data_IF_641597069761
#
_entry.id   IF_641597069761
#
_cell.length_a   1.000
_cell.length_b   1.000
_cell.length_c   1.000
_cell.angle_alpha   90.00
_cell.angle_beta   90.00
_cell.angle_gamma   90.00
#
_symmetry.space_group_name_H-M   'P 1'
#
loop_
_entity.id
_entity.type
_entity.pdbx_description
1 polymer ?
#
# COMPACT_ATOMS: atom_id res chain seq x y z
N UNK A 1 33.22 -10.67 4.83
CA UNK A 1 32.72 -9.88 3.50
C UNK A 1 31.18 -9.46 3.22
N UNK A 2 31.27 -8.22 3.45
CA UNK A 2 29.92 -7.61 3.22
C UNK A 2 29.22 -7.84 2.01
N UNK A 3 28.16 -8.31 2.01
CA UNK A 3 27.44 -8.85 0.46
C UNK A 3 27.10 -7.08 -0.25
N UNK A 4 27.21 -6.90 -1.13
CA UNK A 4 27.60 -5.68 -1.98
C UNK A 4 25.79 -5.60 -1.41
N UNK A 5 25.66 -4.69 -1.38
CA UNK A 5 24.17 -3.79 -0.68
C UNK A 5 23.40 -3.49 -2.02
N UNK A 6 22.31 -4.80 -2.31
CA UNK A 6 21.78 -4.24 -3.64
C UNK A 6 20.90 -2.95 -2.93
N UNK A 7 20.77 -2.44 -3.53
CA UNK A 7 19.64 -1.05 -3.68
C UNK A 7 18.16 -1.22 -3.75
N UNK A 8 17.51 -0.60 -3.24
CA UNK A 8 15.98 -0.97 -3.30
C UNK A 8 15.70 -1.20 -4.92
N UNK A 9 14.47 -2.00 -5.64
CA UNK A 9 14.20 -1.63 -6.59
C UNK A 9 13.33 -0.64 -6.53
N UNK A 10 12.83 0.18 -7.95
CA UNK A 10 12.15 1.27 -7.81
C UNK A 10 11.02 1.20 -8.89
N UNK A 11 9.34 0.73 -7.71
CA UNK A 11 8.53 0.84 -8.25
C UNK A 11 7.39 2.03 -8.48
N UNK A 12 6.39 1.84 -9.51
CA UNK A 12 5.24 2.69 -8.94
C UNK A 12 3.76 1.84 -9.24
N UNK A 13 2.87 2.28 -8.38
CA UNK A 13 1.90 1.74 -8.49
C UNK A 13 1.04 1.66 -9.78
N UNK A 14 0.28 0.97 -9.72
CA UNK A 14 -0.71 0.56 -11.04
C UNK A 14 -2.69 1.17 -10.51
N UNK A 15 -2.68 1.18 -9.63
CA UNK A 15 -4.15 1.70 -8.99
C UNK A 15 -4.09 2.90 -9.31
N UNK A 16 -3.50 3.84 -9.31
CA UNK A 16 -3.79 5.12 -9.32
C UNK A 16 -4.58 5.27 -10.14
N UNK A 17 -4.44 4.90 -11.73
CA UNK A 17 -5.28 4.55 -12.88
C UNK A 17 -6.86 3.99 -12.85
N UNK A 18 -7.00 3.50 -11.40
CA UNK A 18 -8.10 2.56 -11.36
C UNK A 18 -8.70 3.65 -10.38
N UNK A 19 -8.54 3.56 -8.83
CA UNK A 19 -9.10 3.98 -7.73
C UNK A 19 -9.36 5.50 -8.11
N UNK A 20 -10.96 5.56 -7.35
CA UNK A 20 -11.89 6.92 -7.82
C UNK A 20 -12.30 7.14 -9.43
N UNK A 21 -11.91 6.14 -9.89
CA UNK A 21 -12.25 6.11 -11.73
C UNK A 21 -12.83 5.27 -12.03
N UNK A 22 -13.98 5.71 -12.78
CA UNK A 22 -15.39 4.81 -13.43
C UNK A 22 -16.61 5.89 -14.41
N UNK A 23 -17.36 5.05 -14.30
CA UNK A 23 -18.22 5.25 -15.50
C UNK A 23 -19.24 6.48 -15.01
N UNK A 24 -19.67 6.79 -13.66
CA UNK A 24 -20.33 7.71 -12.82
C UNK A 24 -20.16 8.88 -13.54
N UNK A 25 -21.71 9.91 -13.02
CA UNK A 25 -21.33 11.19 -13.08
C UNK A 25 -20.58 12.21 -12.48
N UNK A 26 -19.36 12.53 -13.34
CA UNK A 26 -18.45 13.10 -12.54
C UNK A 26 -17.36 12.80 -12.24
N UNK A 27 -16.73 11.20 -12.70
CA UNK A 27 -15.60 10.37 -12.34
C UNK A 27 -14.79 10.40 -13.89
N UNK A 28 -13.72 10.39 -13.91
CA UNK A 28 -13.03 10.20 -14.85
C UNK A 28 -13.15 9.02 -15.10
N UNK A 29 -12.56 8.28 -16.53
CA UNK A 29 -12.76 6.72 -16.99
C UNK A 29 -11.11 6.23 -16.56
N UNK A 30 -11.34 4.98 -15.84
CA UNK A 30 -10.18 4.03 -15.74
C UNK A 30 -9.25 4.24 -16.92
N UNK A 31 -7.99 4.42 -16.69
CA UNK A 31 -6.68 4.64 -17.54
C UNK A 31 -6.09 3.10 -17.33
N UNK A 32 -6.06 2.61 -18.64
CA UNK A 32 -5.74 1.03 -19.26
C UNK A 32 -4.40 1.17 -18.38
N UNK A 33 -4.33 -0.54 -18.18
CA UNK A 33 -3.08 -1.04 -18.11
C UNK A 33 -1.74 -0.93 -18.87
N UNK A 34 -1.84 -0.96 -20.05
CA UNK A 34 -0.85 -1.02 -21.04
C UNK A 34 -0.65 0.74 -21.19
N UNK A 35 -1.47 1.86 -20.70
CA UNK A 35 -1.17 2.54 -20.80
C UNK A 35 -0.34 3.22 -19.68
N UNK A 36 -1.09 2.72 -18.50
CA UNK A 36 -0.25 2.67 -16.85
C UNK A 36 1.42 2.27 -17.14
N UNK A 37 1.45 1.10 -17.52
CA UNK A 37 2.80 0.47 -17.93
C UNK A 37 3.76 1.22 -19.51
N UNK A 38 3.56 1.93 -20.15
CA UNK A 38 3.71 2.68 -20.87
C UNK A 38 4.33 4.14 -20.22
N UNK A 39 3.81 4.98 -19.63
CA UNK A 39 4.06 5.39 -19.58
C UNK A 39 5.20 5.74 -18.01
N UNK A 40 4.82 4.42 -16.93
CA UNK A 40 6.13 3.79 -16.24
C UNK A 40 7.58 3.48 -16.59
N UNK A 41 7.73 2.72 -17.93
CA UNK A 41 8.74 2.25 -18.64
C UNK A 41 9.33 3.26 -19.30
N UNK A 42 8.70 4.47 -19.70
CA UNK A 42 9.10 5.26 -20.50
C UNK A 42 9.81 6.84 -19.55
N UNK A 43 9.73 5.94 -18.18
CA UNK A 43 10.09 7.22 -17.17
C UNK A 43 11.65 7.16 -16.93
N UNK A 44 12.55 8.35 -17.10
CA UNK A 44 14.15 8.38 -17.05
C UNK A 44 14.13 9.55 -16.35
N UNK A 45 15.24 9.56 -15.72
CA UNK A 45 16.13 10.43 -15.08
C UNK A 45 17.32 9.99 -14.87
N UNK A 46 18.04 10.67 -15.46
CA UNK A 46 19.43 10.29 -15.80
C UNK A 46 19.83 8.97 -16.40
N UNK A 47 18.91 8.15 -17.12
CA UNK A 47 19.22 6.56 -17.76
C UNK A 47 18.55 6.01 -16.61
N UNK A 48 17.85 6.41 -15.01
CA UNK A 48 17.01 5.75 -14.44
C UNK A 48 16.08 5.49 -15.11
N UNK A 49 15.72 4.68 -14.65
CA UNK A 49 13.98 4.09 -14.76
C UNK A 49 13.45 3.32 -13.74
N UNK A 50 12.39 2.84 -13.40
CA UNK A 50 11.31 2.39 -12.82
C UNK A 50 11.82 0.84 -12.94
N UNK A 51 12.09 -0.08 -12.16
CA UNK A 51 12.18 -1.33 -12.17
C UNK A 51 11.21 -2.03 -11.80
N UNK A 52 10.20 -1.87 -11.70
CA UNK A 52 9.04 -2.71 -11.78
C UNK A 52 7.79 -1.99 -11.56
N UNK A 53 6.82 -2.20 -11.27
CA UNK A 53 5.42 -1.99 -10.24
C UNK A 53 4.68 -2.66 -9.15
N UNK A 54 4.55 -1.87 -8.56
CA UNK A 54 2.72 -2.82 -7.73
C UNK A 54 1.49 -2.97 -8.34
N UNK A 55 0.88 -3.93 -8.19
CA UNK A 55 -0.09 -4.40 -8.96
C UNK A 55 -1.64 -4.58 -8.68
N UNK A 56 -2.69 -4.05 -8.92
CA UNK A 56 -4.20 -4.19 -8.06
C UNK A 56 -4.56 -4.98 -8.73
N UNK A 57 -5.17 -6.28 -8.38
CA UNK A 57 -5.84 -7.30 -8.88
C UNK A 57 -7.39 -6.92 -8.77
N UNK A 58 -7.75 -5.18 -9.74
CA UNK A 58 -8.88 -5.11 -9.93
C UNK A 58 -9.20 -4.94 -11.28
N UNK A 59 -10.79 -5.18 -11.47
CA UNK A 59 -11.01 -4.85 -13.11
C UNK A 59 -11.12 -3.26 -13.18
N UNK A 60 -10.64 -2.72 -14.61
CA UNK A 60 -10.53 -3.47 -16.15
C UNK A 60 -9.05 -3.85 -15.97
N UNK A 61 -8.14 -3.54 -14.53
CA UNK A 61 -6.58 -4.23 -15.30
C UNK A 61 -6.48 -5.71 -15.12
N UNK A 62 -7.07 -6.10 -14.05
CA UNK A 62 -7.31 -7.61 -13.91
C UNK A 62 -8.45 -8.04 -13.08
N UNK A 63 -8.97 -9.34 -13.90
CA UNK A 63 -9.99 -9.83 -13.56
C UNK A 63 -9.47 -10.67 -12.20
N UNK A 64 -9.59 -10.98 -11.47
CA UNK A 64 -9.11 -11.81 -10.04
C UNK A 64 -9.77 -13.63 -10.02
N UNK A 65 -10.85 -13.97 -10.91
CA UNK A 65 -11.33 -15.17 -11.41
C UNK A 65 -10.81 -15.21 -12.81
N UNK A 66 -9.77 -14.51 -13.72
CA UNK A 66 -9.23 -14.64 -14.60
C UNK A 66 -8.30 -16.29 -14.77
N UNK A 67 -8.52 -16.82 -15.94
CA UNK A 67 -7.41 -17.75 -15.96
C UNK A 67 -6.16 -18.08 -15.79
N UNK A 68 -5.40 -18.88 -15.69
CA UNK A 68 -4.07 -19.23 -15.38
C UNK A 68 -3.47 -18.66 -16.96
N UNK A 69 -3.85 -18.91 -17.96
CA UNK A 69 -3.51 -18.43 -19.31
C UNK A 69 -3.88 -16.86 -20.10
N UNK A 70 -4.95 -16.40 -19.30
CA UNK A 70 -5.01 -14.91 -19.34
C UNK A 70 -4.06 -13.65 -18.46
N UNK A 71 -3.87 -14.71 -17.30
CA UNK A 71 -2.60 -14.49 -15.90
C UNK A 71 -1.46 -14.28 -16.77
N UNK A 72 -0.91 -15.68 -17.33
CA UNK A 72 0.43 -15.69 -18.22
C UNK A 72 0.02 -14.12 -19.35
N UNK A 73 -0.78 -14.03 -20.11
CA UNK A 73 -0.63 -12.67 -20.80
C UNK A 73 -0.60 -11.70 -20.52
N UNK A 74 -0.75 -11.19 -18.84
CA UNK A 74 -0.78 -9.80 -18.08
C UNK A 74 0.61 -9.79 -18.10
N UNK A 75 1.15 -10.96 -17.67
CA UNK A 75 2.57 -11.18 -17.29
C UNK A 75 3.26 -10.80 -18.01
N UNK A 76 3.39 -11.39 -19.51
CA UNK A 76 4.01 -11.61 -20.87
C UNK A 76 3.96 -9.77 -20.92
N UNK A 77 2.81 -9.14 -21.02
CA UNK A 77 2.44 -7.44 -21.42
C UNK A 77 3.49 -6.76 -20.22
N UNK A 78 3.27 -7.20 -19.11
CA UNK A 78 4.28 -6.22 -17.90
C UNK A 78 5.42 -6.39 -18.75
N UNK A 79 6.00 -7.28 -18.59
CA UNK A 79 7.40 -8.28 -19.28
C UNK A 79 7.74 -7.35 -20.44
N UNK A 80 7.07 -7.44 -21.19
CA UNK A 80 7.65 -6.63 -22.57
C UNK A 80 8.20 -5.35 -22.11
N UNK A 81 7.34 -4.60 -21.45
CA UNK A 81 7.52 -3.25 -20.40
C UNK A 81 9.24 -3.21 -20.01
N UNK A 82 9.34 -4.40 -19.61
CA UNK A 82 10.80 -4.85 -18.93
C UNK A 82 10.80 -3.90 -17.66
N UNK A 83 9.44 -4.48 -17.38
CA UNK A 83 8.99 -4.35 -15.56
C UNK A 83 9.04 -5.40 -14.92
N UNK A 84 9.08 -5.59 -13.69
CA UNK A 84 8.74 -6.37 -12.47
C UNK A 84 7.48 -6.30 -11.94
N UNK A 85 7.05 -7.15 -11.42
CA UNK A 85 5.39 -7.27 -9.97
C UNK A 85 6.49 -7.37 -9.17
N UNK A 86 6.38 -6.59 -8.32
CA UNK A 86 6.17 -6.78 -6.81
C UNK A 86 5.48 -6.54 -6.07
N UNK A 87 4.53 -6.53 -5.24
CA UNK A 87 4.05 -6.69 -4.30
C UNK A 87 2.07 -6.32 -4.82
N UNK A 88 1.32 -6.87 -4.48
CA UNK A 88 0.08 -7.10 -5.37
C UNK A 88 -1.16 -6.83 -4.36
N UNK A 89 -2.07 -6.12 -4.55
CA UNK A 89 -3.40 -5.88 -3.66
C UNK A 89 -4.53 -6.79 -4.18
N UNK A 90 -4.60 -7.18 -2.59
CA UNK A 90 -5.54 -8.22 -3.44
C UNK A 90 -6.91 -7.66 -3.12
N UNK A 91 -8.20 -8.41 -3.86
CA UNK A 91 -8.99 -7.62 -4.05
C UNK A 91 -10.26 -7.94 -3.05
N UNK A 92 -9.58 -7.43 -1.91
CA UNK A 92 -10.62 -7.67 -0.91
C UNK A 92 -12.21 -7.08 -0.29
N UNK A 93 -11.86 -6.64 -1.22
CA UNK A 93 -13.55 -5.13 -0.80
C UNK A 93 -14.79 -5.47 -0.89
N UNK A 94 -15.95 -5.11 -0.45
CA UNK A 94 -17.05 -5.43 -0.69
C UNK A 94 -17.08 -4.56 -2.47
N UNK A 95 -18.11 -5.08 -3.17
CA UNK A 95 -17.78 -4.66 -4.13
C UNK A 95 -17.08 -5.63 -5.27
N UNK A 96 -15.95 -6.11 -4.39
CA UNK A 96 -14.78 -6.84 -5.56
C UNK A 96 -15.58 -8.62 -5.49
N UNK A 97 -14.69 -9.16 -5.45
CA UNK A 97 -15.05 -10.67 -4.57
C UNK A 97 -14.70 -10.86 -3.53
N UNK A 98 -14.00 -9.98 -2.86
CA UNK A 98 -14.11 -10.00 -1.35
C UNK A 98 -15.49 -9.77 -0.65
N UNK A 99 -14.89 -9.56 0.97
CA UNK A 99 -15.87 -8.88 1.95
C UNK A 99 -15.06 -8.44 3.03
N UNK A 100 -15.79 -8.03 4.31
CA UNK A 100 -15.11 -7.14 5.39
C UNK A 100 -14.35 -8.66 5.83
N UNK A 101 -13.57 -7.82 6.37
CA UNK A 101 -12.80 -8.99 7.56
C UNK A 101 -13.44 -9.26 9.14
N UNK A 102 -14.38 -8.42 9.24
CA UNK A 102 -15.05 -7.94 10.68
C UNK A 102 -16.45 -8.71 10.27
N UNK A 103 -16.71 -8.79 9.05
CA UNK A 103 -18.16 -9.24 9.00
C UNK A 103 -18.65 -10.65 9.46
N UNK A 104 -20.14 -10.91 8.86
CA UNK A 104 -20.32 -12.57 9.49
C UNK A 104 -19.18 -13.24 9.04
N UNK A 105 -19.93 -14.95 9.19
CA UNK A 105 -19.47 -15.89 8.06
C UNK A 105 -19.11 -16.12 6.94
N UNK A 106 -20.23 -15.48 5.95
CA UNK A 106 -19.80 -14.91 4.75
C UNK A 106 -19.15 -14.49 4.29
N UNK A 107 -19.07 -13.10 4.66
CA UNK A 107 -18.34 -12.04 4.66
C UNK A 107 -16.68 -12.47 4.40
N UNK A 108 -16.33 -12.89 5.79
CA UNK A 108 -14.92 -13.68 6.29
C UNK A 108 -14.43 -14.79 5.19
N UNK A 109 -15.56 -15.43 4.73
CA UNK A 109 -15.70 -16.03 3.37
C UNK A 109 -15.17 -15.52 2.28
N UNK A 110 -15.95 -14.68 2.12
CA UNK A 110 -15.38 -14.17 0.86
C UNK A 110 -13.93 -13.64 0.94
N UNK A 111 -13.58 -12.63 1.93
CA UNK A 111 -12.01 -12.55 2.37
C UNK A 111 -10.91 -13.09 2.41
N UNK A 112 -11.29 -13.88 2.61
CA UNK A 112 -10.65 -15.33 2.40
C UNK A 112 -10.04 -15.73 1.48
N UNK A 113 -11.35 -16.62 -0.03
CA UNK A 113 -11.33 -16.29 -0.95
C UNK A 113 -10.79 -15.58 -1.56
N UNK A 114 -10.69 -14.29 -1.62
CA UNK A 114 -9.83 -13.18 -2.36
C UNK A 114 -8.34 -13.24 -1.96
N UNK A 115 -7.92 -13.47 -0.66
CA UNK A 115 -6.49 -13.67 -0.42
C UNK A 115 -6.34 -14.70 -1.36
N UNK A 116 -7.01 -16.34 -1.02
CA UNK A 116 -6.36 -17.17 -1.80
C UNK A 116 -6.21 -17.19 -3.31
N UNK A 117 -6.99 -16.22 -3.97
CA UNK A 117 -7.05 -16.15 -5.32
C UNK A 117 -5.53 -15.24 -5.63
N UNK A 118 -5.33 -14.30 -5.00
CA UNK A 118 -4.30 -13.31 -5.05
C UNK A 118 -3.36 -14.24 -4.87
N UNK A 119 -2.98 -14.84 -4.35
CA UNK A 119 -2.18 -15.98 -3.53
C UNK A 119 -1.43 -16.75 -5.23
N UNK A 120 -2.42 -17.32 -5.67
CA UNK A 120 -2.85 -18.21 -7.10
C UNK A 120 -2.11 -17.21 -8.29
N UNK A 121 -2.77 -16.21 -8.11
CA UNK A 121 -2.31 -15.18 -8.81
C UNK A 121 -0.67 -14.74 -9.42
N UNK A 122 -0.11 -14.28 -7.95
CA UNK A 122 1.24 -14.15 -7.34
C UNK A 122 1.89 -15.50 -7.83
N UNK A 123 1.58 -16.55 -7.45
CA UNK A 123 2.36 -17.75 -7.93
C UNK A 123 2.38 -17.90 -9.24
N UNK A 124 1.28 -17.57 -10.44
CA UNK A 124 1.49 -17.89 -12.12
C UNK A 124 2.65 -16.55 -12.06
N UNK A 125 2.07 -15.28 -11.66
CA UNK A 125 3.51 -14.57 -12.22
C UNK A 125 4.94 -14.44 -11.84
N UNK A 126 4.92 -15.50 -10.63
CA UNK A 126 6.38 -16.54 -10.51
C UNK A 126 6.72 -17.11 -11.23
N UNK A 127 5.77 -17.97 -12.07
CA UNK A 127 5.75 -19.39 -12.51
C UNK A 127 6.31 -18.57 -14.22
N UNK A 128 6.16 -17.37 -14.72
CA UNK A 128 5.97 -16.66 -15.44
C UNK A 128 6.99 -15.92 -15.14
N UNK A 129 8.09 -15.38 -14.40
CA UNK A 129 9.04 -15.05 -14.23
C UNK A 129 9.15 -13.30 -14.06
N UNK A 130 8.12 -12.68 -13.81
CA UNK A 130 7.68 -11.47 -13.36
C UNK A 130 7.74 -11.17 -12.27
N UNK A 131 7.18 -12.07 -11.41
CA UNK A 131 7.47 -11.63 -9.95
C UNK A 131 8.01 -12.60 -9.37
N UNK A 132 9.26 -11.63 -8.78
CA UNK A 132 10.78 -12.11 -8.02
C UNK A 132 10.39 -11.92 -6.19
N UNK A 133 9.46 -11.36 -5.88
CA UNK A 133 9.35 -10.56 -4.24
C UNK A 133 8.46 -10.11 -4.20
N UNK A 134 8.15 -8.91 -3.17
CA UNK A 134 6.71 -8.43 -3.02
C UNK A 134 6.16 -9.32 -1.92
N UNK A 135 5.35 -9.18 -1.64
CA UNK A 135 3.93 -9.27 -0.59
C UNK A 135 2.41 -9.21 -1.11
N UNK A 136 1.64 -9.84 -0.49
CA UNK A 136 0.33 -9.35 -0.84
C UNK A 136 -0.43 -8.61 0.01
N UNK A 137 -0.62 -7.58 -0.16
CA UNK A 137 -1.39 -5.95 0.88
C UNK A 137 -2.75 -6.64 0.61
N UNK A 138 -3.08 -6.45 1.93
CA UNK A 138 -4.36 -6.50 2.74
C UNK A 138 -4.99 -5.35 3.64
N UNK A 139 -5.99 -5.39 3.70
CA UNK A 139 -6.70 -4.21 4.99
C UNK A 139 -8.01 -4.82 5.45
N UNK A 140 -8.81 -4.54 6.49
CA UNK A 140 -9.56 -4.63 7.26
C UNK A 140 -11.00 -4.94 6.14
N UNK A 141 -10.73 -4.16 5.07
CA UNK A 141 -11.86 -4.53 4.26
C UNK A 141 -13.56 -3.74 4.82
N UNK A 142 -13.72 -3.15 5.84
CA UNK A 142 -14.55 -2.81 6.63
C UNK A 142 -14.18 -0.96 6.37
N UNK A 143 -14.56 -0.18 5.57
CA UNK A 143 -14.64 1.32 5.55
C UNK A 143 -15.22 1.58 6.33
N UNK A 144 -14.88 3.16 7.15
CA UNK A 144 -15.73 3.67 8.30
C UNK A 144 -15.70 3.32 9.36
N UNK A 145 -15.48 3.73 10.14
CA UNK A 145 -15.14 3.34 12.15
C UNK A 145 -16.37 2.95 12.95
N UNK A 146 -17.49 3.43 12.49
CA UNK A 146 -18.46 3.33 12.94
C UNK A 146 -18.79 2.08 13.93
N UNK A 147 -19.26 1.25 12.88
CA UNK A 147 -18.82 0.01 13.75
C UNK A 147 -18.39 -0.63 14.38
N UNK A 148 -17.06 -0.57 14.21
CA UNK A 148 -15.99 -0.88 15.07
C UNK A 148 -16.06 -0.04 16.47
N UNK A 149 -16.23 0.89 16.22
CA UNK A 149 -16.59 1.82 17.63
C UNK A 149 -17.72 1.26 18.58
N UNK A 150 -18.58 0.22 18.54
CA UNK A 150 -19.56 0.06 18.93
C UNK A 150 -18.57 -1.25 20.07
N UNK A 151 -17.88 -1.78 19.54
CA UNK A 151 -17.05 -3.20 20.61
C UNK A 151 -16.21 -2.86 19.89
N UNK A 152 -14.76 -1.92 20.57
CA UNK A 152 -13.53 -1.77 19.56
C UNK A 152 -12.86 -3.52 19.98
N UNK A 153 -12.47 -4.15 20.80
CA UNK A 153 -11.99 -5.09 21.47
C UNK A 153 -12.06 -6.00 20.69
N UNK A 154 -13.93 -6.22 20.88
CA UNK A 154 -14.54 -7.54 20.25
C UNK A 154 -14.31 -7.86 18.59
N UNK A 155 -14.34 -6.07 17.54
CA UNK A 155 -14.51 -6.40 16.85
C UNK A 155 -12.84 -6.27 15.96
N UNK A 156 -11.79 -6.17 16.40
CA UNK A 156 -11.00 -5.91 16.67
C UNK A 156 -10.15 -7.60 16.22
N UNK A 157 -10.58 -8.01 17.53
CA UNK A 157 -10.51 -9.76 17.70
C UNK A 157 -11.22 -10.65 16.38
N UNK A 158 -12.05 -9.94 16.09
CA UNK A 158 -12.81 -10.63 14.80
C UNK A 158 -11.83 -10.13 13.39
N UNK A 159 -11.28 -8.81 13.33
CA UNK A 159 -9.93 -9.16 12.20
C UNK A 159 -9.36 -9.81 12.50
N UNK A 160 -8.42 -10.02 13.29
CA UNK A 160 -7.84 -10.68 14.20
C UNK A 160 -7.79 -12.51 13.70
N UNK A 161 -8.59 -12.91 13.77
CA UNK A 161 -9.24 -13.95 13.63
C UNK A 161 -9.18 -14.15 12.09
N UNK A 162 -9.72 -13.35 11.09
CA UNK A 162 -9.96 -13.38 9.98
C UNK A 162 -7.85 -13.23 9.35
N UNK A 163 -7.37 -12.30 9.80
CA UNK A 163 -6.06 -11.93 9.34
C UNK A 163 -5.31 -13.45 9.42
N UNK A 164 -5.53 -13.62 10.72
CA UNK A 164 -4.79 -15.33 11.28
C UNK A 164 -5.08 -16.15 9.89
N UNK A 165 -6.13 -16.42 9.68
CA UNK A 165 -6.69 -17.73 8.66
C UNK A 165 -5.99 -16.81 7.56
N UNK A 166 -6.01 -15.77 6.88
CA UNK A 166 -5.90 -15.70 5.81
C UNK A 166 -4.22 -15.67 5.53
N UNK A 167 -3.78 -15.35 6.83
CA UNK A 167 -1.97 -14.92 7.43
C UNK A 167 -1.51 -17.22 6.61
N UNK A 168 -2.29 -17.86 7.14
CA UNK A 168 -2.25 -19.16 7.06
C UNK A 168 -2.72 -19.58 5.82
N UNK A 169 -3.23 -19.06 4.93
CA UNK A 169 -3.54 -19.44 3.43
C UNK A 169 -2.31 -18.96 2.78
N UNK A 170 -1.94 -17.41 3.09
CA UNK A 170 -0.68 -17.11 2.19
C UNK A 170 0.65 -18.34 2.41
N UNK A 171 0.72 -18.39 3.75
CA UNK A 171 1.75 -19.38 4.06
C UNK A 171 2.07 -20.96 3.48
N UNK A 172 0.53 -20.80 3.20
CA UNK A 172 0.71 -22.42 2.48
C UNK A 172 1.02 -22.33 0.70
N UNK A 173 0.62 -21.09 0.08
CA UNK A 173 1.04 -20.47 -0.82
C UNK A 173 2.18 -20.27 -1.36
N UNK A 174 3.39 -20.04 0.05
CA UNK A 174 4.77 -19.59 -0.11
C UNK A 174 4.73 -18.15 0.14
N UNK A 175 3.37 -17.59 0.08
CA UNK A 175 3.12 -15.84 -0.04
C UNK A 175 3.13 -15.31 1.63
N UNK A 176 3.78 -13.81 1.61
CA UNK A 176 3.15 -13.05 2.93
C UNK A 176 2.13 -11.93 2.61
N UNK A 177 1.91 -11.85 3.67
CA UNK A 177 0.96 -9.94 3.81
C UNK A 177 0.93 -9.34 4.20
N UNK A 178 1.48 -8.26 4.04
CA UNK A 178 1.13 -6.80 4.35
C UNK A 178 0.22 -6.40 4.90
N UNK A 179 -0.55 -5.93 5.87
CA UNK A 179 -1.50 -5.24 5.91
C UNK A 179 -1.19 -3.55 5.93
N UNK A 180 -2.11 -2.60 5.28
CA UNK A 180 -1.53 -1.42 5.22
C UNK A 180 -3.10 -0.77 5.94
N UNK A 181 -2.85 -0.04 6.90
CA UNK A 181 -3.60 1.02 7.34
C UNK A 181 -3.87 2.76 7.02
N UNK A 182 -4.75 2.64 6.44
CA UNK A 182 -5.31 3.74 6.33
C UNK A 182 -6.35 4.63 7.74
N UNK A 183 -6.62 5.86 7.38
CA UNK A 183 -7.42 6.23 8.43
C UNK A 183 -8.98 5.96 8.24
N UNK A 184 -9.56 5.33 7.33
CA UNK A 184 -10.65 4.83 6.83
C UNK A 184 -11.22 3.42 7.13
N UNK A 185 -10.09 2.49 7.60
CA UNK A 185 -10.03 1.39 7.76
C UNK A 185 -9.93 0.77 9.02
N UNK A 186 -11.71 0.29 9.67
CA UNK A 186 -11.74 0.10 10.69
C UNK A 186 -10.82 -0.99 11.69
N UNK A 187 -9.93 -0.74 12.67
CA UNK A 187 -9.37 -1.35 13.39
C UNK A 187 -7.82 -1.06 13.00
N UNK A 188 -7.55 -0.48 11.85
CA UNK A 188 -6.70 -0.01 11.47
C UNK A 188 -6.03 1.37 11.65
N UNK A 189 -7.29 2.24 11.66
CA UNK A 189 -7.25 3.72 11.42
C UNK A 189 -6.46 4.62 12.52
N UNK A 190 -5.43 3.92 13.03
CA UNK A 190 -4.87 4.55 13.93
C UNK A 190 -3.40 3.43 13.68
N UNK A 191 -1.94 4.19 14.39
CA UNK A 191 -0.44 3.76 14.42
C UNK A 191 -0.91 2.68 15.84
N UNK A 192 -1.67 2.85 16.94
CA UNK A 192 -1.91 2.54 17.64
C UNK A 192 -2.86 1.09 17.31
N UNK A 193 -4.19 0.92 16.84
CA UNK A 193 -4.95 0.21 16.95
C UNK A 193 -4.09 -0.63 15.72
N UNK A 194 -3.52 -0.45 14.94
CA UNK A 194 -2.83 -1.18 13.54
C UNK A 194 -1.53 -1.90 14.63
N UNK A 195 -1.16 -1.75 15.27
CA UNK A 195 -0.01 -2.35 16.34
C UNK A 195 -0.71 -3.29 16.95
N UNK A 196 -2.04 -2.91 17.85
CA UNK A 196 -2.58 -3.60 18.69
C UNK A 196 -3.25 -4.78 17.83
N UNK A 197 -3.66 -4.63 16.51
CA UNK A 197 -4.21 -5.61 15.28
C UNK A 197 -3.05 -6.83 15.17
N UNK A 198 -1.33 -5.90 14.60
CA UNK A 198 -0.93 -6.62 14.63
C UNK A 198 -0.34 -7.69 15.64
N UNK A 199 0.18 -7.44 17.00
CA UNK A 199 0.03 -8.36 18.17
C UNK A 199 -0.69 -9.06 18.11
N UNK A 200 -2.24 -8.83 18.38
CA UNK A 200 -2.91 -9.87 18.38
C UNK A 200 -3.30 -11.00 17.54
N UNK A 201 -2.59 -10.93 16.20
CA UNK A 201 -2.53 -12.08 14.94
C UNK A 201 -1.55 -12.55 15.27
N UNK A 202 -0.32 -12.11 15.55
CA UNK A 202 0.34 -12.89 16.44
C UNK A 202 1.43 -13.70 15.40
N UNK A 203 1.81 -13.11 13.86
CA UNK A 203 1.88 -13.83 12.94
C UNK A 203 3.68 -12.98 12.26
N UNK A 204 3.85 -13.18 12.62
CA UNK A 204 4.95 -11.93 11.93
C UNK A 204 5.75 -12.19 10.81
N UNK A 205 6.02 -13.83 10.96
CA UNK A 205 6.83 -14.16 9.62
C UNK A 205 5.60 -13.95 8.69
N UNK A 206 4.41 -14.21 8.65
CA UNK A 206 3.33 -14.24 7.87
C UNK A 206 2.69 -12.79 7.64
N UNK A 207 2.32 -12.67 8.72
CA UNK A 207 1.95 -11.07 8.01
C UNK A 207 2.53 -9.88 8.98
N UNK A 208 3.08 -9.03 7.97
CA UNK A 208 3.58 -7.79 8.68
C UNK A 208 2.81 -6.63 8.35
N UNK A 209 3.30 -5.42 8.50
CA UNK A 209 2.60 -3.97 8.24
C UNK A 209 3.33 -3.19 6.94
N UNK A 210 2.10 -2.67 5.86
CA UNK A 210 3.02 -1.67 5.07
C UNK A 210 2.54 -0.59 5.58
N UNK A 211 3.88 0.02 5.16
CA UNK A 211 4.06 1.60 5.90
C UNK A 211 3.50 2.53 4.56
N UNK A 212 2.50 3.22 4.43
CA UNK A 212 2.70 4.06 3.49
C UNK A 212 2.99 5.78 4.10
N UNK A 213 3.80 6.59 3.42
CA UNK A 213 4.26 7.73 4.12
C UNK A 213 3.24 8.88 4.07
N UNK A 214 1.75 8.77 3.62
CA UNK A 214 0.79 9.50 3.54
C UNK A 214 -0.27 8.95 4.63
N UNK A 215 -0.37 7.76 4.93
CA UNK A 215 -1.42 7.46 5.75
C UNK A 215 -0.81 7.63 7.02
N UNK A 216 0.49 7.20 7.32
CA UNK A 216 1.48 7.11 8.45
C UNK A 216 1.37 8.66 8.96
N UNK A 217 1.58 9.73 8.05
CA UNK A 217 1.16 11.10 8.49
C UNK A 217 -0.06 11.73 9.22
N UNK A 218 -1.02 10.77 8.42
CA UNK A 218 -2.18 11.24 9.06
C UNK A 218 -2.64 10.59 10.48
N UNK A 219 -1.87 9.14 10.60
CA UNK A 219 -1.66 8.66 12.16
C UNK A 219 -1.00 9.50 13.20
N UNK A 220 -0.16 10.11 12.67
CA UNK A 220 0.73 11.12 14.00
C UNK A 220 -0.58 12.30 13.87
N UNK A 221 -1.10 12.75 13.17
CA UNK A 221 -1.97 13.72 13.34
C UNK A 221 -3.37 13.70 14.32
N UNK A 222 -3.82 11.95 14.40
CA UNK A 222 -4.71 11.46 14.80
C UNK A 222 -6.36 11.56 14.30
N UNK A 223 -6.37 11.47 12.97
CA UNK A 223 -7.12 11.62 12.17
C UNK A 223 -7.97 10.66 12.27
N UNK A 224 -9.47 10.46 12.18
CA UNK A 224 -10.19 9.45 13.07
C UNK A 224 -10.05 8.88 14.60
N UNK A 225 -8.98 8.95 14.53
CA UNK A 225 -8.32 8.68 16.46
C UNK A 225 -8.35 9.57 17.42
N UNK A 226 -8.39 11.41 17.76
CA UNK A 226 -7.91 11.99 18.01
C UNK A 226 -7.21 11.50 19.79
N UNK A 227 -7.83 10.02 20.08
CA UNK A 227 -7.59 9.68 21.30
C UNK A 227 -5.95 9.28 21.21
N UNK A 228 -5.54 8.92 19.68
CA UNK A 228 -4.28 8.38 19.05
C UNK A 228 -3.60 9.50 18.79
N UNK A 229 -3.71 10.71 18.64
CA UNK A 229 -2.78 11.70 18.11
C UNK A 229 -1.37 11.56 18.88
N UNK A 230 -0.55 11.99 17.98
CA UNK A 230 0.83 11.89 18.69
C UNK A 230 1.46 13.99 19.03
N UNK A 231 0.68 14.59 18.21
CA UNK A 231 0.67 16.10 17.82
C UNK A 231 -0.75 17.06 18.09
N UNK A 232 -0.59 18.00 18.62
CA UNK A 232 -1.95 18.82 18.83
C UNK A 232 -2.00 20.11 17.60
N UNK A 233 -2.83 20.18 17.41
CA UNK A 233 -2.45 21.41 16.06
C UNK A 233 -1.67 22.44 16.55
N UNK A 234 -1.21 23.03 15.45
CA UNK A 234 0.19 24.06 16.00
C UNK A 234 1.06 23.62 16.37
N UNK A 235 1.46 22.18 16.27
CA UNK A 235 2.95 21.82 16.57
C UNK A 235 4.05 21.99 16.17
N UNK A 236 5.10 22.52 16.70
CA UNK A 236 6.13 22.39 15.96
C UNK A 236 7.20 21.77 15.51
N UNK A 237 8.09 21.52 14.33
CA UNK A 237 8.90 20.51 13.84
C UNK A 237 9.36 19.40 14.70
N UNK A 238 10.11 20.05 15.50
CA UNK A 238 10.45 18.83 16.84
C UNK A 238 9.93 18.16 17.52
N UNK A 239 8.22 18.62 17.76
CA UNK A 239 7.39 18.00 18.08
C UNK A 239 7.02 17.01 16.98
N UNK A 240 6.78 17.45 15.87
CA UNK A 240 6.26 16.52 14.67
C UNK A 240 7.23 15.43 14.63
N UNK A 241 8.88 15.75 14.59
CA UNK A 241 9.38 14.63 14.44
C UNK A 241 9.91 13.30 15.65
N UNK A 242 9.68 14.36 16.86
CA UNK A 242 9.83 13.21 18.07
C UNK A 242 8.57 12.07 17.76
N UNK A 243 7.25 12.72 17.36
CA UNK A 243 6.10 12.34 17.18
C UNK A 243 6.45 10.65 16.00
N UNK A 244 7.01 11.24 15.24
CA UNK A 244 6.75 10.95 13.96
C UNK A 244 7.84 9.56 14.11
N UNK A 245 9.31 9.43 14.88
CA UNK A 245 9.68 8.78 15.41
C UNK A 245 9.04 8.02 16.20
N UNK A 246 8.56 8.28 17.24
CA UNK A 246 7.72 7.29 18.38
C UNK A 246 7.35 6.50 17.73
N UNK A 247 5.84 6.57 16.75
CA UNK A 247 5.22 5.93 15.52
C UNK A 247 5.97 5.17 14.80
N UNK A 248 7.29 5.48 14.06
CA UNK A 248 7.92 4.71 13.29
C UNK A 248 8.38 3.94 13.87
N UNK A 249 8.86 4.17 15.46
CA UNK A 249 9.71 2.91 15.88
C UNK A 249 9.00 2.12 16.77
N UNK A 250 7.35 2.17 16.95
CA UNK A 250 6.65 1.05 17.13
C UNK A 250 6.32 -0.04 16.10
N UNK A 251 6.41 0.35 14.42
CA UNK A 251 5.84 -0.22 13.91
C UNK A 251 6.77 -0.78 12.83
N UNK A 252 8.04 0.39 12.70
CA UNK A 252 9.20 -0.19 11.40
C UNK A 252 8.97 -1.81 12.44
N UNK A 253 9.17 -3.03 13.26
CA UNK A 253 9.64 -3.67 12.98
C UNK A 253 8.60 -5.15 12.72
N UNK A 254 7.45 -4.35 12.35
CA UNK A 254 6.44 -4.85 11.47
C UNK A 254 6.53 -4.58 10.00
N UNK A 255 7.43 -3.39 9.72
CA UNK A 255 7.29 -3.45 8.09
C UNK A 255 7.45 -4.38 7.45
N UNK A 256 7.28 -4.94 6.53
CA UNK A 256 7.81 -5.98 5.39
C UNK A 256 7.26 -4.70 3.87
N UNK A 257 6.79 -3.82 3.92
CA UNK A 257 6.37 -3.31 2.21
C UNK A 257 6.10 -1.93 2.91
N UNK A 258 6.86 -0.94 1.64
CA UNK A 258 6.99 0.03 2.34
C UNK A 258 6.60 0.89 0.68
N UNK A 259 5.58 1.90 0.66
CA UNK A 259 5.21 2.99 -0.24
C UNK A 259 5.89 4.49 0.18
N UNK A 260 6.22 5.14 -0.69
CA UNK A 260 6.93 6.46 -1.12
C UNK A 260 5.59 7.57 -1.41
N UNK A 261 4.92 8.45 -0.50
CA UNK A 261 3.73 9.08 -1.16
C UNK A 261 4.24 10.80 -0.77
N UNK A 262 3.53 11.71 -0.57
CA UNK A 262 3.55 12.58 -0.36
C UNK A 262 1.58 12.95 0.17
N UNK A 263 1.61 13.84 0.97
CA UNK A 263 0.60 14.44 1.59
C UNK A 263 0.12 16.13 2.06
N UNK A 264 -0.66 16.47 1.55
CA UNK A 264 -0.71 18.10 2.11
C UNK A 264 -1.36 18.23 3.72
N UNK A 265 -1.54 17.06 4.63
CA UNK A 265 -2.99 17.46 5.75
C UNK A 265 -4.22 17.21 5.54
N UNK A 266 -4.50 16.72 4.39
CA UNK A 266 -6.23 17.30 4.29
C UNK A 266 -6.66 15.80 4.28
N UNK A 267 -8.23 15.74 4.66
CA UNK A 267 -8.73 14.44 4.79
C UNK A 267 -9.72 14.99 4.12
N UNK A 268 -10.75 13.51 2.95
CA UNK A 268 -11.64 13.84 2.14
C UNK A 268 -13.00 13.03 2.18
N UNK A 269 -14.02 13.47 2.24
CA UNK A 269 -14.98 12.67 3.07
C UNK A 269 -16.00 13.34 3.69
N UNK A 270 -17.41 12.25 3.89
CA UNK A 270 -18.36 13.42 4.64
C UNK A 270 -18.18 13.06 5.89
N UNK A 271 -17.55 12.37 6.76
CA UNK A 271 -18.58 12.20 8.03
C UNK A 271 -17.10 12.04 9.00
N UNK A 272 -17.28 11.64 10.19
CA UNK A 272 -15.84 11.94 10.90
C UNK A 272 -15.28 10.71 10.67
N UNK A 273 -15.89 9.99 10.22
CA UNK A 273 -15.44 8.22 10.23
C UNK A 273 -15.21 8.01 9.01
N UNK A 274 -15.40 8.35 7.91
CA UNK A 274 -15.33 8.00 6.53
C UNK A 274 -13.95 8.67 5.75
N UNK A 275 -13.60 9.73 6.76
CA UNK A 275 -12.48 10.46 5.85
C UNK A 275 -11.10 9.32 4.97
N UNK A 276 -10.76 9.94 4.08
CA UNK A 276 -9.53 9.28 3.64
C UNK A 276 -8.27 10.05 3.46
N UNK A 277 -7.18 9.82 3.66
CA UNK A 277 -6.08 10.60 3.21
C UNK A 277 -6.13 10.73 1.28
N UNK A 278 -5.39 12.02 1.26
CA UNK A 278 -5.62 12.50 0.08
C UNK A 278 -3.49 12.33 -0.68
N UNK A 279 -3.41 11.75 -1.50
CA UNK A 279 -2.00 11.68 -1.98
C UNK A 279 -2.04 12.90 -3.15
N UNK A 280 -0.73 13.52 -3.01
CA UNK A 280 -0.56 14.93 -3.30
C UNK A 280 0.67 14.12 -4.39
N UNK A 281 1.07 15.00 -5.42
CA UNK A 281 2.30 15.07 -6.71
C UNK A 281 3.33 15.16 -5.62
N UNK A 282 4.58 14.74 -5.62
CA UNK A 282 5.97 14.93 -5.28
C UNK A 282 6.64 16.27 -4.90
N UNK A 283 6.34 16.89 -6.08
CA UNK A 283 6.81 18.27 -5.82
C UNK A 283 5.86 19.49 -5.57
N UNK A 284 4.41 18.79 -4.98
CA UNK A 284 3.19 19.67 -4.27
C UNK A 284 4.05 20.92 -3.29
N UNK A 285 3.63 22.05 -3.67
CA UNK A 285 4.05 23.11 -2.82
C UNK A 285 3.07 23.29 -1.86
N UNK A 286 1.84 22.28 -1.58
CA UNK A 286 1.08 22.39 -0.02
C UNK A 286 1.45 21.28 0.43
N UNK A 287 2.45 20.20 -0.32
CA UNK A 287 2.79 19.23 0.60
C UNK A 287 3.27 19.10 1.90
N UNK A 288 3.41 17.88 2.91
CA UNK A 288 3.77 18.41 4.28
C UNK A 288 4.93 17.42 4.56
N UNK A 289 5.32 16.44 3.49
CA UNK A 289 6.35 15.69 4.14
C UNK A 289 7.41 16.26 3.50
N UNK A 290 8.34 15.88 4.21
CA UNK A 290 10.21 15.62 3.64
C UNK A 290 10.15 14.14 3.82
N UNK A 291 9.76 13.86 2.01
CA UNK A 291 9.70 12.46 1.63
C UNK A 291 11.00 11.52 2.44
N UNK A 292 12.42 11.99 1.68
CA UNK A 292 12.99 11.63 1.91
C UNK A 292 13.57 11.56 3.15
N UNK A 293 13.05 12.20 4.44
CA UNK A 293 13.62 12.48 5.77
C UNK A 293 12.87 11.42 6.02
N UNK A 294 10.94 11.16 6.35
CA UNK A 294 10.55 10.65 6.61
C UNK A 294 11.07 8.59 5.76
N UNK A 295 11.09 8.30 4.61
CA UNK A 295 11.20 7.68 4.22
C UNK A 295 12.41 7.05 4.94
N UNK A 296 13.41 7.71 5.76
CA UNK A 296 14.68 7.15 6.54
C UNK A 296 14.27 6.80 7.44
N UNK A 297 13.38 7.15 8.63
CA UNK A 297 12.47 6.42 9.27
C UNK A 297 12.70 4.98 9.60
N UNK A 298 11.39 4.95 7.97
CA UNK A 298 10.90 3.42 7.87
C UNK A 298 11.94 2.42 7.19
N UNK A 299 13.12 3.18 6.15
CA UNK A 299 14.08 2.27 5.91
C UNK A 299 15.21 1.66 6.78
N UNK A 300 15.48 2.23 8.05
CA UNK A 300 16.53 1.44 8.96
C UNK A 300 15.77 0.02 8.78
N UNK A 301 16.71 -0.92 8.55
CA UNK A 301 17.02 -2.01 8.77
C UNK A 301 16.52 -3.15 7.62
N UNK A 302 15.89 -2.20 6.65
CA UNK A 302 14.62 -2.95 5.74
C UNK A 302 15.32 -3.92 4.94
N UNK A 303 16.40 -4.03 5.13
CA UNK A 303 16.93 -5.48 3.91
C UNK A 303 16.70 -6.65 4.58
N UNK A 304 16.83 -6.52 6.43
CA UNK A 304 17.03 -7.47 7.17
C UNK A 304 15.44 -7.68 7.95
N UNK A 305 14.50 -7.44 7.49
CA UNK A 305 13.06 -7.49 7.12
C UNK A 305 12.83 -8.01 5.95
N UNK A 306 13.43 -8.13 4.77
CA UNK A 306 12.98 -8.85 3.38
C UNK A 306 12.89 -7.76 3.02
N UNK A 307 12.91 -6.40 2.93
CA UNK A 307 12.07 -5.55 2.23
C UNK A 307 13.35 -5.63 0.57
N UNK A 308 12.45 -5.82 -0.93
CA UNK A 308 13.45 -5.39 -1.70
C UNK A 308 13.19 -4.52 -3.05
N UNK A 309 12.28 -3.90 -2.68
CA UNK A 309 11.83 -2.57 -3.26
C UNK A 309 11.36 -1.48 -2.56
N UNK A 310 10.78 0.00 -2.69
CA UNK A 310 9.94 0.92 -2.58
C UNK A 310 8.77 1.56 -3.53
N UNK A 311 7.60 1.47 -3.22
CA UNK A 311 6.91 1.57 -4.54
C UNK A 311 6.94 3.74 -4.42
N UNK A 312 6.45 3.91 -5.56
CA UNK A 312 5.58 5.45 -5.47
C UNK A 312 4.11 5.03 -5.39
N UNK A 313 3.19 6.18 -4.35
CA UNK A 313 1.85 5.46 -4.16
C UNK A 313 1.08 7.42 -4.66
N UNK A 314 0.87 7.18 -5.61
CA UNK A 314 0.08 8.32 -6.41
C UNK A 314 -1.24 8.04 -6.18
N UNK A 315 -2.34 7.44 -5.38
CA UNK A 315 -3.50 7.17 -5.14
C UNK A 315 -4.28 8.48 -5.85
N UNK A 316 -5.46 8.50 -6.26
CA UNK A 316 -6.27 9.39 -6.69
C UNK A 316 -6.07 10.35 -7.66
N UNK A 317 -4.86 10.18 -8.00
CA UNK A 317 -4.23 11.69 -8.75
C UNK A 317 -5.50 11.84 -10.19
N UNK A 318 -5.76 12.97 -10.44
CA UNK A 318 -6.43 12.86 -12.10
C UNK A 318 -6.04 12.72 -13.01
N UNK A 319 -6.41 12.41 -13.83
CA UNK A 319 -6.12 11.10 -15.16
C UNK A 319 -5.01 12.92 -16.00
N UNK A 320 -5.50 14.33 -15.88
CA UNK A 320 -4.98 15.36 -16.03
C UNK A 320 -3.69 15.15 -16.14
N UNK A 321 -3.14 14.99 -14.62
CA UNK A 321 -2.00 14.58 -13.81
C UNK A 321 -1.10 13.15 -14.34
N UNK A 322 -1.84 12.16 -14.31
CA UNK A 322 -1.23 11.07 -14.88
C UNK A 322 -0.99 10.86 -16.06
N UNK A 323 -1.65 11.14 -16.91
CA UNK A 323 -1.41 11.38 -18.81
C UNK A 323 -0.21 11.93 -18.95
N UNK A 324 0.68 12.88 -17.92
CA UNK A 324 1.63 13.44 -17.98
C UNK A 324 3.26 13.01 -17.98
N UNK A 325 3.83 12.69 -18.66
CA UNK A 325 5.06 11.61 -19.08
C UNK A 325 6.36 12.66 -17.92
N UNK A 326 5.94 13.75 -17.51
CA UNK A 326 6.64 14.58 -16.49
C UNK A 326 6.11 14.35 -15.43
N UNK A 327 5.17 13.59 -15.04
CA UNK A 327 4.62 13.82 -13.56
C UNK A 327 5.27 12.01 -13.16
N UNK A 328 5.33 11.31 -14.06
CA UNK A 328 6.47 10.41 -13.85
C UNK A 328 7.90 10.19 -13.91
N UNK A 329 8.60 11.25 -14.24
CA UNK A 329 9.58 12.03 -14.32
C UNK A 329 10.00 12.89 -12.82
N UNK A 330 9.25 13.17 -12.46
CA UNK A 330 9.19 14.07 -11.08
C UNK A 330 9.27 13.11 -9.94
N UNK A 331 8.39 12.02 -10.10
CA UNK A 331 7.92 10.78 -8.75
C UNK A 331 9.21 10.36 -9.22
N UNK A 332 9.41 9.91 -10.26
CA UNK A 332 11.32 8.86 -10.28
C UNK A 332 11.99 9.37 -9.49
N UNK A 333 12.49 10.95 -9.80
CA UNK A 333 13.69 12.20 -9.42
C UNK A 333 13.18 11.53 -7.79
N UNK A 334 12.15 12.04 -7.18
CA UNK A 334 11.72 11.89 -5.53
C UNK A 334 12.26 10.50 -5.46
N UNK A 335 11.75 9.21 -5.95
CA UNK A 335 12.43 7.71 -5.79
C UNK A 335 13.88 7.25 -5.49
N UNK A 336 14.36 8.07 -6.70
CA UNK A 336 15.67 8.16 -6.67
C UNK A 336 16.42 8.63 -5.65
N UNK A 337 15.75 9.84 -4.89
CA UNK A 337 16.40 10.76 -4.22
C UNK A 337 15.95 10.17 -2.71
N UNK A 338 15.15 8.84 -2.50
CA UNK A 338 14.93 8.44 -1.17
C UNK A 338 15.91 7.45 -1.20
N UNK A 339 16.48 6.55 -2.49
CA UNK A 339 17.00 5.44 -2.28
C UNK A 339 18.76 5.57 -2.61
N UNK A 340 18.91 6.81 -2.97
CA UNK A 340 20.52 7.51 -2.96
C UNK A 340 20.76 7.90 -1.33
N UNK A 341 19.71 8.60 -0.22
CA UNK A 341 19.83 8.98 0.80
C UNK A 341 19.97 7.75 1.39
N UNK A 342 19.30 6.75 1.79
CA UNK A 342 18.89 5.67 2.23
C UNK A 342 19.32 3.82 1.96
N UNK A 343 19.66 3.80 0.59
CA UNK A 343 19.54 2.71 0.46
C UNK A 343 19.02 1.92 1.42
N UNK A 344 19.64 0.54 1.46
CA UNK A 344 19.35 -0.35 2.46
C UNK A 344 20.42 -0.78 3.54
N UNK A 345 20.37 0.49 4.32
CA UNK A 345 21.10 0.86 5.16
C UNK A 345 20.94 0.11 6.46
#
# INVERSE_FOLDING_TARGET
MTSPHTLPKLHNAMWPGLVGKGDGDGQEPPISLERMLELTAAANVNGQKFDGIDYFLFLPHTNPEASDAELAKIANTIARHGLAVGSLVAPVWPGTVGDSAMGDAAAREKFLSAVKMACRIANVFEKHGVRKYGVIRIDSAEFGITKWRENPRANTSKIAATFREAATIAAHHGQRLAAEGEICWAGMHSWKDMLDLLEEVGMPETLGFQADLAHTYLYVLGFNAPEHALVQPGHSDQEFWAAYKQMTDALRPWTIDFHVAQNDGQVHGAGAHDKTGKHCPADDPGGKLDIVKCAGYWLEGAAERGLQHICWDGCMFPNATLEKQATWNTILTTMLAVRNAHGWN
#
